data_IF_855465264294
#
_entry.id   IF_855465264294
#
_cell.length_a   1.000
_cell.length_b   1.000
_cell.length_c   1.000
_cell.angle_alpha   90.00
_cell.angle_beta   90.00
_cell.angle_gamma   90.00
#
_symmetry.space_group_name_H-M   'P 1'
#
loop_
_entity.id
_entity.type
_entity.pdbx_description
1 polymer ?
#
# COMPACT_ATOMS: atom_id res chain seq x y z
N UNK A 1 4.78 40.23 -22.57
CA UNK A 1 5.27 38.68 -22.69
C UNK A 1 4.37 38.14 -21.85
N UNK A 2 3.51 36.94 -21.56
CA UNK A 2 3.39 36.21 -20.84
C UNK A 2 4.22 35.02 -20.30
N UNK A 3 4.84 34.81 -18.88
CA UNK A 3 5.88 34.04 -18.43
C UNK A 3 4.93 32.34 -18.72
N UNK A 4 4.71 31.82 -19.41
CA UNK A 4 4.02 30.72 -19.87
C UNK A 4 4.94 29.87 -18.46
N UNK A 5 4.50 29.38 -17.38
CA UNK A 5 5.05 28.65 -16.25
C UNK A 5 5.13 27.67 -16.77
N UNK A 6 6.32 26.52 -16.51
CA UNK A 6 6.11 25.45 -17.14
C UNK A 6 5.49 24.60 -16.54
N UNK A 7 4.24 23.54 -16.82
CA UNK A 7 3.35 22.85 -16.33
C UNK A 7 4.82 21.78 -15.12
N UNK A 8 4.03 21.22 -13.93
CA UNK A 8 4.39 21.13 -12.83
C UNK A 8 5.03 19.43 -13.56
N UNK A 9 5.75 18.85 -12.92
CA UNK A 9 6.44 17.89 -13.52
C UNK A 9 5.72 16.77 -12.77
N UNK A 10 5.31 15.36 -13.45
CA UNK A 10 4.17 14.51 -13.12
C UNK A 10 5.45 13.70 -12.51
N UNK A 11 5.13 13.25 -11.00
CA UNK A 11 5.96 12.18 -10.48
C UNK A 11 4.81 10.93 -10.65
N UNK A 12 5.47 9.79 -11.21
CA UNK A 12 4.79 8.61 -11.29
C UNK A 12 4.86 7.75 -10.32
N UNK A 13 6.06 7.75 -9.41
CA UNK A 13 5.99 6.84 -8.17
C UNK A 13 7.21 7.47 -6.77
N UNK A 14 6.47 7.80 -5.89
CA UNK A 14 7.26 8.22 -5.02
C UNK A 14 7.18 7.39 -4.07
N UNK A 15 8.37 6.30 -3.81
CA UNK A 15 8.56 5.25 -2.42
C UNK A 15 9.94 5.68 -1.48
N UNK A 16 9.36 5.31 0.19
CA UNK A 16 10.02 5.72 1.35
C UNK A 16 9.83 4.90 1.47
N UNK A 17 11.13 4.08 1.91
CA UNK A 17 12.11 3.16 2.16
C UNK A 17 12.99 3.25 3.52
N UNK A 18 12.41 2.35 4.44
CA UNK A 18 13.55 2.19 5.98
C UNK A 18 14.83 1.26 5.33
N UNK A 19 15.85 1.67 5.02
CA UNK A 19 17.05 0.83 4.64
C UNK A 19 17.61 0.38 6.26
N UNK A 20 17.15 -0.71 6.83
CA UNK A 20 17.74 -0.98 8.14
C UNK A 20 19.08 -1.91 7.78
N UNK A 21 18.99 -1.79 5.91
CA UNK A 21 19.97 -3.27 5.69
C UNK A 21 21.35 -2.54 5.00
N UNK A 22 22.50 -2.16 5.95
CA UNK A 22 23.98 -2.00 5.36
C UNK A 22 24.10 -0.96 6.01
N UNK A 23 23.78 0.38 5.87
CA UNK A 23 24.14 1.60 6.30
C UNK A 23 24.23 2.32 6.90
N UNK A 24 23.15 2.65 7.12
CA UNK A 24 22.96 3.43 8.88
C UNK A 24 21.14 3.39 9.62
N UNK A 25 21.55 2.47 10.69
CA UNK A 25 20.57 2.78 11.53
C UNK A 25 19.78 3.64 11.37
N UNK A 26 17.86 4.11 11.16
CA UNK A 26 17.72 5.38 11.33
C UNK A 26 18.04 6.23 10.05
N UNK A 27 18.20 5.56 8.99
CA UNK A 27 18.24 6.19 7.42
C UNK A 27 16.92 6.13 6.93
N UNK A 28 16.24 7.40 6.37
CA UNK A 28 15.31 6.57 5.45
C UNK A 28 15.38 7.53 3.97
N UNK A 29 15.02 6.37 3.38
CA UNK A 29 15.34 6.58 2.01
C UNK A 29 14.16 7.06 1.26
N UNK A 30 14.23 8.41 0.24
CA UNK A 30 13.22 8.46 -0.52
C UNK A 30 13.73 8.23 -1.91
N UNK A 31 12.30 7.33 -2.62
CA UNK A 31 13.42 7.09 -3.96
C UNK A 31 11.88 8.15 -4.77
N UNK A 32 12.11 8.71 -6.08
CA UNK A 32 11.23 9.34 -6.97
C UNK A 32 11.35 8.48 -8.11
N UNK A 33 9.91 8.49 -8.87
CA UNK A 33 10.45 8.26 -10.62
C UNK A 33 9.78 8.92 -11.39
N UNK A 34 10.00 9.27 -12.26
CA UNK A 34 10.05 10.70 -13.41
C UNK A 34 9.85 9.90 -14.33
N UNK A 35 8.21 9.95 -15.31
CA UNK A 35 8.72 9.92 -16.75
C UNK A 35 10.05 10.78 -17.41
N UNK A 36 10.72 10.29 -18.39
CA UNK A 36 11.68 10.50 -19.14
C UNK A 36 11.63 12.51 -19.32
N UNK A 37 10.46 12.56 -19.89
CA UNK A 37 10.04 14.30 -20.18
C UNK A 37 10.09 14.95 -18.94
N UNK A 38 9.65 14.46 -18.27
CA UNK A 38 9.36 15.36 -16.96
C UNK A 38 10.58 15.41 -16.10
N UNK A 39 11.53 14.43 -16.08
CA UNK A 39 13.19 14.01 -15.21
C UNK A 39 13.87 15.51 -14.99
N UNK A 40 13.71 15.78 -16.53
CA UNK A 40 14.38 17.27 -16.77
C UNK A 40 14.16 18.85 -16.28
N UNK A 41 13.12 18.66 -15.44
CA UNK A 41 12.26 19.72 -15.22
C UNK A 41 12.94 19.79 -13.36
N UNK A 42 12.67 18.07 -12.69
CA UNK A 42 13.42 18.07 -11.74
C UNK A 42 14.73 18.29 -11.28
N UNK A 43 15.68 17.55 -12.48
CA UNK A 43 17.18 17.97 -12.48
C UNK A 43 16.97 19.44 -12.81
N UNK A 44 16.77 20.38 -12.94
CA UNK A 44 16.76 22.04 -12.96
C UNK A 44 16.87 22.29 -11.69
N UNK A 45 15.33 22.26 -11.19
CA UNK A 45 14.86 22.18 -9.64
C UNK A 45 15.80 21.68 -8.62
N UNK A 46 16.19 20.59 -8.61
CA UNK A 46 17.07 19.83 -7.88
C UNK A 46 18.40 20.72 -7.52
N UNK A 47 19.32 21.18 -9.11
CA UNK A 47 20.37 21.82 -9.15
C UNK A 47 20.02 23.36 -8.38
N UNK A 48 18.45 23.86 -8.54
CA UNK A 48 18.61 25.26 -8.31
C UNK A 48 17.97 25.09 -6.78
N UNK A 49 18.11 24.45 -6.07
CA UNK A 49 17.44 24.60 -4.79
C UNK A 49 18.82 24.40 -3.55
N UNK A 50 19.72 24.96 -3.75
CA UNK A 50 20.93 24.69 -3.11
C UNK A 50 21.43 23.22 -3.09
N UNK A 51 21.92 22.75 -4.01
CA UNK A 51 22.13 20.94 -3.18
C UNK A 51 23.20 21.06 -2.37
N UNK A 52 24.25 22.58 -2.54
CA UNK A 52 25.21 22.30 -1.46
C UNK A 52 24.77 22.07 -0.08
N UNK A 53 23.61 22.39 0.21
CA UNK A 53 23.00 22.22 2.01
C UNK A 53 22.63 20.92 2.36
N UNK A 54 22.03 20.25 0.89
CA UNK A 54 21.40 19.20 1.46
C UNK A 54 22.25 17.95 1.10
N UNK A 55 23.44 18.25 0.11
CA UNK A 55 24.27 17.20 -0.30
C UNK A 55 25.08 16.75 0.81
N UNK A 56 25.33 17.10 1.93
CA UNK A 56 26.09 16.75 3.32
C UNK A 56 25.11 15.66 4.24
N UNK A 57 23.90 15.93 3.86
CA UNK A 57 22.95 15.02 4.39
C UNK A 57 22.80 13.86 3.54
N UNK A 58 22.96 13.76 2.37
CA UNK A 58 22.09 12.83 1.35
C UNK A 58 22.54 12.31 0.21
N UNK A 59 22.70 11.24 0.34
CA UNK A 59 23.43 10.24 -0.46
C UNK A 59 22.36 10.10 -2.26
N UNK A 60 22.92 10.74 -3.24
CA UNK A 60 22.06 10.53 -4.12
C UNK A 60 22.15 9.67 -5.35
N UNK A 61 21.14 8.76 -5.48
CA UNK A 61 21.54 7.00 -6.42
C UNK A 61 20.76 7.45 -7.24
N UNK A 62 21.39 7.60 -8.61
CA UNK A 62 20.87 7.53 -10.06
C UNK A 62 20.60 5.88 -10.57
N UNK A 63 19.61 5.85 -11.46
CA UNK A 63 19.62 4.28 -11.74
C UNK A 63 18.72 4.92 -12.96
N UNK A 64 19.27 3.87 -14.34
CA UNK A 64 17.97 4.01 -15.47
C UNK A 64 17.41 2.21 -15.54
N UNK A 65 16.72 2.28 -14.85
CA UNK A 65 16.13 0.89 -15.06
C UNK A 65 15.52 0.54 -16.28
N UNK A 66 15.33 -0.63 -17.02
CA UNK A 66 15.55 -0.83 -18.61
C UNK A 66 13.71 -0.19 -19.05
N UNK A 67 13.02 0.28 -17.80
CA UNK A 67 11.62 1.19 -18.45
C UNK A 67 11.94 2.80 -18.69
N UNK A 68 11.22 3.46 -19.88
CA UNK A 68 11.72 4.64 -19.95
C UNK A 68 11.29 5.58 -18.57
N UNK A 69 11.34 5.20 -17.14
CA UNK A 69 11.40 6.26 -15.86
C UNK A 69 13.08 6.47 -15.64
N UNK A 70 12.86 7.84 -15.06
CA UNK A 70 14.17 8.40 -14.35
C UNK A 70 13.82 8.10 -12.71
N UNK A 71 14.92 7.41 -12.03
CA UNK A 71 15.04 6.94 -10.95
C UNK A 71 15.64 8.04 -9.83
N UNK A 72 15.31 8.45 -8.70
CA UNK A 72 15.95 9.26 -7.81
C UNK A 72 15.91 8.88 -6.76
N UNK A 73 17.05 8.34 -5.89
CA UNK A 73 17.01 7.89 -4.55
C UNK A 73 17.46 8.44 -3.62
N UNK A 74 17.25 9.32 -2.32
CA UNK A 74 17.76 10.23 -1.46
C UNK A 74 17.57 9.47 -0.33
N UNK A 75 18.81 8.82 0.25
CA UNK A 75 19.12 8.50 1.74
C UNK A 75 19.36 9.87 2.61
N UNK A 76 18.77 9.71 3.83
CA UNK A 76 19.22 10.72 4.81
C UNK A 76 18.92 10.10 6.15
N UNK A 77 19.67 10.54 7.06
CA UNK A 77 18.76 10.55 8.50
C UNK A 77 17.65 11.31 9.23
N UNK A 78 17.20 10.61 9.83
CA UNK A 78 15.64 10.89 10.59
C UNK A 78 15.88 12.27 11.17
N UNK A 79 17.35 12.73 11.60
CA UNK A 79 17.34 13.95 12.39
C UNK A 79 17.52 15.09 10.76
N UNK A 80 18.20 14.57 9.75
CA UNK A 80 17.95 15.65 8.65
C UNK A 80 16.87 15.81 8.10
N UNK A 81 15.60 14.84 8.36
CA UNK A 81 14.53 15.06 7.84
C UNK A 81 13.95 16.71 7.59
N UNK A 82 13.97 17.86 8.49
CA UNK A 82 13.69 19.26 8.59
C UNK A 82 14.07 19.81 7.74
N UNK A 83 15.63 19.27 7.00
CA UNK A 83 16.43 20.28 6.04
C UNK A 83 16.26 19.28 4.67
N UNK A 84 16.14 18.52 4.63
CA UNK A 84 15.81 17.97 3.21
C UNK A 84 14.56 17.53 2.94
N UNK A 85 13.50 18.00 3.39
CA UNK A 85 11.82 17.51 2.87
C UNK A 85 11.38 18.45 2.62
N UNK A 86 11.61 20.08 3.09
CA UNK A 86 11.18 20.94 2.32
C UNK A 86 12.31 21.38 0.79
N UNK A 87 13.12 20.55 0.93
CA UNK A 87 14.03 21.03 -0.54
C UNK A 87 13.42 20.01 -1.20
N UNK A 88 12.99 18.99 -0.86
CA UNK A 88 12.64 17.72 -2.30
C UNK A 88 10.59 18.14 -2.07
N UNK A 89 10.20 18.72 -1.13
CA UNK A 89 8.85 19.35 -1.61
C UNK A 89 8.66 20.40 -2.82
N UNK A 90 10.01 21.34 -2.61
CA UNK A 90 9.71 22.22 -3.58
C UNK A 90 10.27 21.43 -5.09
N UNK A 91 11.14 20.98 -5.03
CA UNK A 91 11.34 20.19 -6.14
C UNK A 91 10.53 19.60 -7.16
N UNK A 92 9.65 18.60 -6.03
CA UNK A 92 8.52 17.34 -6.53
C UNK A 92 7.29 18.65 -7.13
N UNK A 93 7.10 19.21 -6.65
CA UNK A 93 5.99 20.11 -7.31
C UNK A 93 4.39 19.56 -6.74
N UNK A 94 3.52 19.70 -7.30
CA UNK A 94 2.06 19.21 -6.96
C UNK A 94 1.44 17.66 -7.08
N UNK A 95 1.88 17.48 -8.18
CA UNK A 95 1.31 16.20 -8.60
C UNK A 95 2.05 14.89 -8.50
N UNK A 96 1.80 14.12 -7.77
CA UNK A 96 1.81 13.02 -7.42
C UNK A 96 1.18 11.80 -7.39
N UNK A 97 1.53 10.31 -8.52
CA UNK A 97 0.24 9.73 -8.89
C UNK A 97 0.37 8.59 -8.03
N UNK A 98 1.37 8.11 -7.46
CA UNK A 98 2.08 6.78 -6.56
C UNK A 98 2.67 7.18 -5.40
N UNK A 99 2.44 7.10 -4.48
CA UNK A 99 3.16 6.69 -3.07
C UNK A 99 3.64 5.48 -2.59
N UNK A 100 4.70 5.50 -2.43
CA UNK A 100 5.25 3.47 -1.60
C UNK A 100 5.74 3.81 -0.62
N UNK A 101 5.62 3.05 0.41
CA UNK A 101 5.96 2.98 1.88
C UNK A 101 6.35 1.51 2.10
N UNK A 102 7.97 1.05 2.39
CA UNK A 102 8.17 -0.09 2.61
C UNK A 102 9.19 0.14 3.84
N UNK A 103 8.99 -1.00 4.71
CA UNK A 103 9.81 -1.55 5.46
C UNK A 103 9.94 -0.94 7.05
N UNK A 104 8.90 -0.03 7.40
CA UNK A 104 9.19 1.42 7.95
C UNK A 104 9.15 0.57 9.59
N UNK A 105 10.10 0.72 9.94
CA UNK A 105 10.54 -0.58 11.09
C UNK A 105 11.46 0.17 11.89
N UNK A 106 11.19 0.80 12.94
CA UNK A 106 11.98 1.16 14.23
C UNK A 106 13.06 -0.56 15.01
N UNK A 107 13.92 -0.79 14.43
CA UNK A 107 14.84 -1.91 14.50
C UNK A 107 16.03 -1.75 15.75
N UNK A 108 15.59 -1.40 16.37
CA UNK A 108 15.87 -0.89 18.34
C UNK A 108 16.24 -2.70 18.40
N UNK A 109 17.82 -2.65 17.76
CA UNK A 109 18.74 -3.73 18.34
C UNK A 109 18.82 -4.00 19.55
N UNK A 110 18.52 -5.43 19.68
CA UNK A 110 18.97 -5.97 21.08
C UNK A 110 18.08 -5.63 22.49
N UNK A 111 16.52 -6.30 22.26
CA UNK A 111 16.05 -7.06 23.65
C UNK A 111 15.35 -8.51 22.89
N UNK A 112 15.41 -9.25 23.83
CA UNK A 112 14.43 -10.38 23.13
C UNK A 112 13.22 -10.42 23.05
N UNK A 113 12.22 -9.32 23.08
CA UNK A 113 11.23 -8.41 23.04
C UNK A 113 10.84 -8.21 21.83
N UNK A 114 10.47 -9.16 20.93
CA UNK A 114 10.33 -8.57 19.46
C UNK A 114 9.16 -7.17 19.76
N UNK A 115 9.32 -6.51 19.99
CA UNK A 115 8.51 -4.83 19.41
C UNK A 115 9.25 -4.14 19.01
N UNK A 116 9.21 -4.35 17.63
CA UNK A 116 9.03 -3.84 16.51
C UNK A 116 8.16 -2.60 16.48
N UNK A 117 8.42 -1.42 16.79
CA UNK A 117 7.54 -0.46 16.25
C UNK A 117 7.29 0.26 15.23
N UNK A 118 6.17 0.96 14.34
CA UNK A 118 5.70 1.55 13.43
C UNK A 118 6.80 2.77 13.75
N UNK A 119 7.39 3.26 12.83
CA UNK A 119 8.38 4.51 13.27
C UNK A 119 7.02 5.84 13.15
N UNK A 120 6.43 6.33 14.20
CA UNK A 120 5.82 7.38 13.84
C UNK A 120 6.33 8.54 12.98
N UNK A 121 7.91 8.77 13.25
CA UNK A 121 8.68 9.57 12.73
C UNK A 121 8.82 9.43 11.24
N UNK A 122 8.58 8.63 10.75
CA UNK A 122 8.57 8.20 9.17
C UNK A 122 6.74 8.60 8.39
N UNK A 123 5.69 8.29 9.28
CA UNK A 123 4.66 8.82 8.99
C UNK A 123 4.68 10.09 8.91
N UNK A 124 4.82 10.63 9.75
CA UNK A 124 5.16 12.43 10.38
C UNK A 124 5.92 13.28 9.16
N UNK A 125 6.72 12.04 8.77
CA UNK A 125 7.52 12.72 7.18
C UNK A 125 7.50 12.58 5.92
N UNK A 126 6.36 11.37 6.02
CA UNK A 126 5.51 11.23 4.88
C UNK A 126 4.47 12.75 4.77
N UNK A 127 4.02 12.38 5.83
CA UNK A 127 2.82 13.64 5.91
C UNK A 127 3.01 14.59 5.29
N UNK A 128 4.50 15.60 6.11
CA UNK A 128 5.23 16.53 5.61
C UNK A 128 6.16 16.53 3.92
N UNK A 129 6.08 15.38 3.62
CA UNK A 129 6.89 15.70 2.24
C UNK A 129 5.41 15.63 1.07
N UNK A 130 4.50 15.00 1.62
CA UNK A 130 3.24 15.42 0.79
C UNK A 130 2.31 16.38 0.95
N UNK A 131 2.33 17.41 1.94
CA UNK A 131 1.81 18.14 2.26
C UNK A 131 1.77 19.11 1.14
N UNK A 132 0.17 19.88 0.86
CA UNK A 132 0.22 20.29 -0.37
C UNK A 132 0.20 19.60 -2.31
N UNK A 133 0.20 18.30 -1.99
CA UNK A 133 0.97 17.57 -2.82
C UNK A 133 -0.98 16.80 -3.28
N UNK A 134 -1.36 16.24 -4.07
CA UNK A 134 -2.29 15.56 -4.96
C UNK A 134 -1.92 14.16 -5.17
N UNK A 135 -2.57 13.19 -4.62
CA UNK A 135 -1.95 11.84 -4.64
C UNK A 135 -3.12 10.93 -4.65
N UNK A 136 -3.31 10.26 -5.23
CA UNK A 136 -4.57 9.40 -5.55
C UNK A 136 -4.73 7.96 -4.98
N UNK A 137 -2.90 7.38 -5.04
CA UNK A 137 -2.32 5.74 -4.95
C UNK A 137 -1.59 5.96 -3.32
N UNK A 138 -1.47 5.50 -2.42
CA UNK A 138 -0.92 5.31 -1.71
C UNK A 138 -0.37 3.87 -1.21
N UNK A 139 0.56 3.48 -0.85
CA UNK A 139 0.89 1.76 -1.01
C UNK A 139 1.92 1.98 0.67
N UNK A 140 1.98 1.15 1.39
CA UNK A 140 2.34 0.76 2.97
C UNK A 140 2.66 -0.46 3.21
N UNK A 141 4.00 -0.64 3.39
CA UNK A 141 4.39 -1.72 3.80
C UNK A 141 4.79 -1.92 5.07
N UNK A 142 3.81 -2.05 6.36
CA UNK A 142 4.09 -2.09 7.98
C UNK A 142 4.33 -3.32 8.64
N UNK A 143 5.29 -3.60 9.24
CA UNK A 143 5.07 -4.68 10.70
C UNK A 143 4.10 -4.79 11.30
N UNK A 144 3.46 -3.64 11.81
CA UNK A 144 2.64 -3.80 13.00
C UNK A 144 2.13 -2.19 12.80
N UNK A 145 0.59 -1.86 12.91
CA UNK A 145 -0.36 -0.47 13.22
C UNK A 145 -1.10 -0.65 14.41
N UNK A 146 0.04 0.51 14.96
CA UNK A 146 -0.54 1.23 16.08
C UNK A 146 -1.61 2.43 16.25
N UNK A 147 -2.48 2.77 17.23
CA UNK A 147 -3.40 3.84 17.21
C UNK A 147 -2.93 5.11 16.81
N UNK A 148 -1.46 5.82 17.27
CA UNK A 148 -1.13 6.53 16.70
C UNK A 148 -0.38 6.62 15.15
N UNK A 149 -0.25 5.39 15.20
CA UNK A 149 0.15 5.18 13.51
C UNK A 149 -1.04 4.92 12.58
N UNK A 150 -2.47 5.01 13.15
CA UNK A 150 -3.12 4.61 12.07
C UNK A 150 -3.79 5.93 12.35
N UNK A 151 -3.45 6.77 13.32
CA UNK A 151 -4.06 8.56 13.32
C UNK A 151 -3.62 9.38 12.23
N UNK A 152 -1.66 8.86 12.18
CA UNK A 152 -1.49 9.62 11.00
C UNK A 152 -1.61 8.98 9.76
N UNK A 153 -2.14 8.01 9.42
CA UNK A 153 -2.13 7.29 8.20
C UNK A 153 -3.39 7.62 7.89
N UNK A 154 -4.72 7.95 8.87
CA UNK A 154 -5.88 7.97 8.27
C UNK A 154 -5.64 9.75 7.71
N UNK A 155 -5.28 10.31 8.70
CA UNK A 155 -4.88 12.34 8.08
C UNK A 155 -4.17 12.18 7.05
N UNK A 156 -3.21 11.26 6.60
CA UNK A 156 -2.76 11.53 5.68
C UNK A 156 -3.85 11.14 4.37
N UNK A 157 -4.65 9.91 4.40
CA UNK A 157 -5.53 9.49 3.49
C UNK A 157 -6.64 10.73 3.38
N UNK A 158 -7.21 11.14 4.46
CA UNK A 158 -8.05 12.79 4.34
C UNK A 158 -7.60 13.65 3.70
N UNK A 159 -6.37 14.30 4.26
CA UNK A 159 -5.52 15.45 3.68
C UNK A 159 -5.38 15.00 2.32
N UNK A 160 -5.04 14.18 1.70
CA UNK A 160 -4.30 13.84 0.47
C UNK A 160 -5.74 13.58 -0.61
N UNK A 161 -6.85 13.29 -0.20
CA UNK A 161 -7.95 12.49 -0.93
C UNK A 161 -7.51 11.32 -1.44
N UNK A 162 -7.03 10.37 -0.74
CA UNK A 162 -6.49 8.95 -1.67
C UNK A 162 -7.51 8.53 -1.76
N UNK A 163 -7.38 8.18 -3.14
CA UNK A 163 -8.52 7.12 -3.64
C UNK A 163 -8.31 5.19 -3.48
N UNK A 164 -6.93 5.17 -3.67
CA UNK A 164 -6.71 3.38 -3.30
C UNK A 164 -5.73 3.87 -1.94
N UNK A 165 -5.70 2.59 -1.61
CA UNK A 165 -5.31 1.95 0.03
C UNK A 165 -4.38 0.91 -0.38
N UNK A 166 -2.93 0.46 -0.63
CA UNK A 166 -3.05 -1.00 -0.43
C UNK A 166 -1.68 -0.89 0.60
N UNK A 167 -1.66 -1.92 1.79
CA UNK A 167 -1.46 -2.07 2.32
C UNK A 167 -0.48 -3.76 2.85
N UNK A 168 0.12 -3.49 2.94
CA UNK A 168 1.03 -4.80 3.45
C UNK A 168 1.66 -5.24 4.74
N UNK A 169 1.56 -6.27 5.30
CA UNK A 169 1.19 -6.31 6.73
C UNK A 169 1.81 -8.01 6.99
N UNK A 170 2.19 -8.01 8.33
CA UNK A 170 2.83 -8.69 8.91
C UNK A 170 1.70 -9.21 10.19
N UNK A 171 1.63 -7.77 10.56
CA UNK A 171 0.05 -7.62 11.63
C UNK A 171 0.10 -8.35 12.88
N UNK A 172 0.19 -7.60 13.86
CA UNK A 172 0.22 -8.25 15.34
C UNK A 172 -0.78 -6.86 15.93
N UNK A 173 -1.45 -6.25 15.21
CA UNK A 173 -2.47 -5.16 16.42
C UNK A 173 -3.20 -5.79 17.23
N UNK A 174 -3.53 -5.45 18.30
CA UNK A 174 -4.98 -5.77 18.94
C UNK A 174 -5.96 -6.13 18.29
N UNK A 175 -5.95 -5.08 17.42
CA UNK A 175 -7.70 -4.92 16.65
C UNK A 175 -7.57 -4.11 15.11
N UNK A 176 -6.97 -5.26 14.48
CA UNK A 176 -6.96 -5.62 12.83
C UNK A 176 -7.90 -5.26 12.37
N UNK A 177 -8.67 -5.75 12.53
CA UNK A 177 -10.50 -5.94 11.84
C UNK A 177 -11.14 -4.26 12.07
N UNK A 178 -10.86 -3.91 12.92
CA UNK A 178 -11.46 -2.50 13.30
C UNK A 178 -10.34 -1.44 12.72
N UNK A 179 -9.18 -1.69 12.28
CA UNK A 179 -8.48 -0.83 11.70
C UNK A 179 -8.72 -0.59 10.11
N UNK A 180 -8.76 -1.97 9.51
CA UNK A 180 -9.21 -2.40 8.32
C UNK A 180 -10.43 -2.18 8.10
N UNK A 181 -11.59 -2.17 8.79
CA UNK A 181 -13.08 -1.14 8.62
C UNK A 181 -12.68 -0.03 8.49
N UNK A 182 -12.53 0.86 9.61
CA UNK A 182 -12.19 2.36 9.80
C UNK A 182 -11.06 3.02 8.32
N UNK A 183 -10.20 2.02 7.31
CA UNK A 183 -9.47 2.80 6.61
C UNK A 183 -9.99 2.56 5.84
N UNK A 184 -11.32 1.49 5.60
CA UNK A 184 -12.33 1.38 4.24
C UNK A 184 -13.44 2.09 4.34
N UNK A 185 -13.63 3.16 4.91
CA UNK A 185 -14.78 3.92 4.98
C UNK A 185 -13.85 5.14 4.55
N UNK A 186 -12.57 5.17 3.92
CA UNK A 186 -12.29 6.96 3.65
C UNK A 186 -11.76 6.71 2.05
N UNK A 187 -11.41 5.46 1.90
CA UNK A 187 -11.15 5.26 0.41
C UNK A 187 -12.15 4.53 -0.48
N UNK A 188 -11.84 4.51 -1.69
CA UNK A 188 -12.57 3.89 -3.16
C UNK A 188 -12.10 2.64 -3.52
N UNK A 189 -10.95 2.10 -3.18
CA UNK A 189 -10.26 0.73 -3.58
C UNK A 189 -8.99 0.59 -2.35
N UNK A 190 -9.15 -0.43 -1.94
CA UNK A 190 -8.17 -1.12 -0.79
C UNK A 190 -7.47 -2.49 -1.37
N UNK A 191 -6.30 -2.54 -1.52
CA UNK A 191 -5.39 -3.82 -1.25
C UNK A 191 -4.86 -4.01 -0.02
N UNK A 192 -5.34 -5.61 0.76
CA UNK A 192 -4.37 -5.74 1.46
C UNK A 192 -3.76 -7.45 1.50
N UNK A 193 -2.32 -7.24 2.00
CA UNK A 193 -1.63 -7.75 1.54
C UNK A 193 -0.77 -8.66 3.03
N UNK A 194 -1.46 -9.64 3.15
CA UNK A 194 -0.78 -10.27 4.28
C UNK A 194 0.67 -11.34 4.50
N UNK A 195 2.35 -10.28 4.76
CA UNK A 195 3.45 -11.23 4.43
C UNK A 195 3.35 -12.14 5.38
N UNK A 196 4.25 -13.12 5.01
CA UNK A 196 4.41 -14.46 5.71
C UNK A 196 5.89 -13.72 7.26
N UNK A 197 5.03 -14.33 8.18
CA UNK A 197 6.12 -14.26 9.82
C UNK A 197 7.07 -14.63 9.73
N UNK A 198 8.34 -14.29 10.04
CA UNK A 198 9.73 -14.62 10.25
C UNK A 198 9.78 -15.31 10.47
N UNK A 199 9.39 -16.10 12.27
CA UNK A 199 9.09 -17.30 13.04
C UNK A 199 8.54 -18.51 12.74
N UNK A 200 7.38 -18.04 11.74
CA UNK A 200 6.64 -19.56 11.37
C UNK A 200 6.91 -19.88 9.87
N UNK A 201 8.04 -19.69 9.60
CA UNK A 201 8.69 -20.98 8.83
C UNK A 201 8.31 -22.77 9.39
N UNK A 202 7.53 -22.77 10.26
CA UNK A 202 7.34 -24.00 10.94
C UNK A 202 5.66 -24.14 10.92
N UNK A 203 5.08 -23.14 10.68
CA UNK A 203 3.62 -23.14 11.25
C UNK A 203 2.73 -23.62 9.39
N UNK A 204 2.19 -24.50 9.67
CA UNK A 204 0.87 -25.03 8.71
C UNK A 204 0.70 -23.78 7.72
N UNK A 205 0.03 -23.79 6.24
CA UNK A 205 -0.25 -22.99 5.34
C UNK A 205 -1.26 -23.08 5.50
N UNK A 206 -2.01 -23.83 6.43
CA UNK A 206 -3.30 -24.41 6.79
C UNK A 206 -4.01 -23.02 7.86
N UNK A 207 -3.21 -22.58 8.90
CA UNK A 207 -3.75 -21.25 9.46
C UNK A 207 -4.68 -20.64 9.59
N UNK A 208 -5.40 -20.55 10.03
CA UNK A 208 -6.94 -19.93 9.90
C UNK A 208 -6.95 -18.62 9.95
N UNK A 209 -5.71 -17.39 10.11
CA UNK A 209 -6.29 -16.07 10.23
C UNK A 209 -5.82 -15.52 9.18
N UNK A 210 -6.05 -13.94 9.16
CA UNK A 210 -5.94 -12.77 8.37
C UNK A 210 -5.65 -11.92 9.05
N UNK A 211 -4.48 -11.41 9.31
CA UNK A 211 -3.80 -10.65 10.17
C UNK A 211 -3.82 -10.56 11.22
N UNK A 212 -3.39 -11.69 11.86
CA UNK A 212 -3.26 -12.33 13.24
C UNK A 212 -5.02 -12.99 13.80
N UNK A 213 -5.82 -12.70 12.94
CA UNK A 213 -7.40 -12.92 13.61
C UNK A 213 -7.46 -14.13 13.42
N UNK A 214 -8.26 -14.99 14.37
CA UNK A 214 -9.01 -16.22 13.90
C UNK A 214 -10.32 -16.36 14.28
N UNK A 215 -10.94 -17.43 13.57
CA UNK A 215 -12.16 -17.50 13.36
C UNK A 215 -13.16 -16.06 13.26
N UNK A 216 -12.79 -14.95 12.79
CA UNK A 216 -13.66 -14.07 11.87
C UNK A 216 -14.43 -14.42 10.94
N UNK A 217 -15.67 -13.20 11.20
CA UNK A 217 -16.29 -13.61 9.96
C UNK A 217 -16.14 -12.77 9.00
N UNK A 218 -15.39 -13.45 7.91
CA UNK A 218 -14.73 -12.00 7.31
C UNK A 218 -15.64 -11.98 5.86
N UNK A 219 -16.50 -13.00 5.91
CA UNK A 219 -17.52 -12.55 4.67
C UNK A 219 -18.22 -11.49 5.12
N UNK A 220 -18.99 -11.20 6.67
CA UNK A 220 -19.62 -10.06 6.93
C UNK A 220 -18.71 -9.02 7.37
N UNK A 221 -17.72 -9.16 7.65
CA UNK A 221 -16.50 -7.73 7.59
C UNK A 221 -16.24 -7.37 6.03
N UNK A 222 -15.79 -8.03 5.17
CA UNK A 222 -15.49 -7.36 3.49
C UNK A 222 -17.30 -6.98 3.46
N UNK A 223 -18.37 -7.75 3.40
CA UNK A 223 -19.80 -7.26 3.13
C UNK A 223 -20.26 -5.52 3.88
N UNK A 224 -19.32 -5.39 5.33
CA UNK A 224 -19.55 -4.48 5.66
C UNK A 224 -18.64 -2.66 5.22
N UNK A 225 -17.34 -3.20 4.93
CA UNK A 225 -16.07 -2.66 4.35
C UNK A 225 -17.04 -2.03 2.80
N UNK A 226 -17.51 -3.16 1.99
CA UNK A 226 -17.73 -2.67 0.38
C UNK A 226 -18.86 -2.08 0.35
N UNK A 227 -20.38 -2.53 1.65
CA UNK A 227 -21.10 -1.33 1.83
C UNK A 227 -20.88 0.14 1.99
N UNK A 228 -20.05 0.82 2.40
CA UNK A 228 -19.82 1.90 2.24
C UNK A 228 -19.15 2.57 1.74
N UNK A 229 -17.93 3.68 1.19
CA UNK A 229 -17.00 4.26 0.25
C UNK A 229 -16.32 2.88 -0.78
N UNK A 230 -15.79 1.94 0.00
CA UNK A 230 -15.33 1.11 -0.67
C UNK A 230 -15.51 0.58 -2.00
N UNK A 231 -15.37 0.83 -2.84
CA UNK A 231 -15.93 0.00 -4.43
C UNK A 231 -14.96 -1.34 -4.90
N UNK A 232 -13.80 -1.22 -4.38
CA UNK A 232 -12.87 -2.16 -5.01
C UNK A 232 -12.10 -2.46 -3.76
N UNK A 233 -11.75 -4.07 -3.31
CA UNK A 233 -11.11 -5.22 -2.39
C UNK A 233 -10.14 -6.04 -2.98
N UNK A 234 -9.28 -5.86 -3.19
CA UNK A 234 -8.43 -6.82 -2.97
C UNK A 234 -7.51 -7.57 -1.56
N UNK A 235 -7.47 -8.97 -1.78
CA UNK A 235 -6.92 -9.90 -0.12
C UNK A 235 -5.93 -10.86 -0.68
N UNK A 236 -5.03 -10.90 -0.35
CA UNK A 236 -4.24 -11.65 -0.87
C UNK A 236 -3.24 -11.77 0.74
N UNK A 237 -3.66 -13.35 0.69
CA UNK A 237 -3.31 -13.96 1.89
C UNK A 237 -2.53 -15.43 1.61
N UNK A 238 -1.49 -15.41 0.63
CA UNK A 238 -0.92 -16.48 -0.14
C UNK A 238 -0.76 -17.55 0.98
N UNK A 239 -0.44 -17.14 2.13
CA UNK A 239 0.45 -18.37 3.25
C UNK A 239 -0.56 -18.60 4.48
N UNK A 240 -1.69 -18.08 4.45
CA UNK A 240 -2.78 -18.44 5.49
C UNK A 240 -4.20 -18.15 4.65
N UNK A 241 -4.23 -19.38 4.08
CA UNK A 241 -5.18 -19.75 3.03
C UNK A 241 -7.09 -20.56 3.81
N UNK A 242 -6.44 -20.18 5.07
CA UNK A 242 -7.72 -20.86 6.47
C UNK A 242 -8.43 -19.91 6.47
N UNK A 243 -8.47 -18.40 6.30
CA UNK A 243 -8.70 -17.26 7.35
C UNK A 243 -10.13 -17.13 6.40
N UNK A 244 -10.46 -17.43 4.80
CA UNK A 244 -11.83 -17.72 4.70
C UNK A 244 -12.59 -18.74 4.43
N UNK A 245 -13.57 -19.05 5.21
CA UNK A 245 -13.98 -20.92 5.63
C UNK A 245 -14.69 -20.78 3.95
N UNK A 246 -15.56 -22.31 3.57
CA UNK A 246 -16.00 -22.39 2.49
C UNK A 246 -17.51 -21.65 3.18
N UNK A 247 -18.07 -21.45 4.35
CA UNK A 247 -19.20 -21.21 4.51
C UNK A 247 -19.03 -19.95 4.56
N UNK A 248 -18.12 -18.87 4.79
CA UNK A 248 -17.68 -17.23 4.56
C UNK A 248 -17.75 -17.36 3.12
N UNK A 249 -16.89 -17.81 2.10
CA UNK A 249 -16.77 -17.49 0.69
C UNK A 249 -18.48 -17.67 0.20
N UNK A 250 -19.20 -18.76 0.21
CA UNK A 250 -20.31 -19.20 0.01
C UNK A 250 -21.57 -17.88 0.20
N UNK A 251 -21.12 -17.57 1.59
CA UNK A 251 -21.79 -16.00 2.14
C UNK A 251 -21.85 -14.79 0.96
N UNK A 252 -20.28 -14.71 1.01
CA UNK A 252 -19.82 -13.27 -0.38
C UNK A 252 -20.48 -13.69 -1.32
N UNK A 253 -20.68 -14.75 -2.16
CA UNK A 253 -21.22 -15.08 -3.68
C UNK A 253 -22.88 -14.46 -3.33
N UNK A 254 -23.73 -14.73 -2.10
CA UNK A 254 -24.65 -14.16 -2.40
C UNK A 254 -24.88 -12.83 -2.27
N UNK A 255 -24.02 -12.56 -0.71
CA UNK A 255 -24.50 -11.13 -0.25
C UNK A 255 -23.87 -9.64 -0.97
N UNK A 256 -22.77 -10.37 -1.52
CA UNK A 256 -22.13 -8.95 -2.39
C UNK A 256 -23.10 -8.63 -3.63
N UNK A 257 -23.76 -9.39 -4.44
CA UNK A 257 -24.50 -9.38 -5.76
C UNK A 257 -25.26 -8.28 -5.32
N UNK A 258 -26.26 -9.15 -3.94
CA UNK A 258 -27.05 -8.31 -3.58
C UNK A 258 -27.21 -7.15 -2.91
N UNK A 259 -25.98 -6.17 -2.85
CA UNK A 259 -25.78 -5.09 -2.60
C UNK A 259 -26.46 -4.22 -3.67
N UNK A 260 -26.57 -4.07 -4.71
CA UNK A 260 -27.38 -3.15 -5.58
C UNK A 260 -25.98 -2.52 -5.78
N UNK A 261 -24.38 -2.67 -5.67
CA UNK A 261 -23.69 -1.54 -5.96
C UNK A 261 -22.59 -2.41 -6.92
N UNK A 262 -21.66 -1.47 -7.85
CA UNK A 262 -20.81 -1.82 -8.87
C UNK A 262 -19.48 -2.26 -7.91
N UNK A 263 -19.50 -3.17 -7.63
CA UNK A 263 -18.20 -3.94 -6.58
C UNK A 263 -17.10 -4.71 -7.80
N UNK A 264 -15.68 -4.67 -7.24
CA UNK A 264 -15.21 -5.49 -7.83
C UNK A 264 -14.23 -6.17 -6.47
N UNK A 265 -14.26 -7.41 -6.31
CA UNK A 265 -13.54 -7.95 -5.52
C UNK A 265 -12.94 -8.97 -5.81
N UNK A 266 -11.47 -9.01 -5.46
CA UNK A 266 -10.84 -10.38 -5.83
C UNK A 266 -10.08 -10.55 -4.11
N UNK A 267 -10.32 -12.30 -4.00
CA UNK A 267 -10.15 -12.71 -2.49
C UNK A 267 -9.06 -14.03 -2.22
N UNK A 268 -8.23 -14.26 -1.69
CA UNK A 268 -7.37 -15.49 -2.09
C UNK A 268 -8.13 -16.37 -1.03
N UNK A 269 -8.55 -17.94 -1.83
CA UNK A 269 -9.35 -18.71 -1.20
C UNK A 269 -9.50 -20.01 -1.88
N UNK A 270 -9.15 -21.13 -1.09
CA UNK A 270 -8.26 -22.46 -2.00
C UNK A 270 -9.77 -23.71 -1.28
N UNK A 271 -11.17 -23.25 -1.09
CA UNK A 271 -11.97 -24.06 -0.37
C UNK A 271 -12.74 -24.91 -1.55
N UNK A 272 -12.29 -24.60 -3.24
CA UNK A 272 -12.91 -25.10 -4.44
C UNK A 272 -11.84 -25.47 -5.00
N UNK A 273 -11.54 -27.12 -4.70
CA UNK A 273 -10.36 -27.40 -5.34
C UNK A 273 -10.89 -27.75 -6.88
N UNK A 274 -12.31 -28.53 -6.99
CA UNK A 274 -12.86 -28.52 -8.35
C UNK A 274 -13.36 -27.12 -8.35
N UNK A 275 -13.08 -26.11 -9.01
CA UNK A 275 -13.53 -24.73 -9.36
C UNK A 275 -14.76 -24.67 -9.68
N UNK A 276 -16.10 -24.48 -8.90
CA UNK A 276 -17.01 -24.47 -9.68
C UNK A 276 -17.19 -23.22 -10.78
N UNK A 277 -17.98 -24.14 -11.60
CA UNK A 277 -18.27 -23.52 -12.79
C UNK A 277 -18.63 -21.33 -12.49
N UNK A 278 -17.76 -20.69 -13.65
CA UNK A 278 -18.10 -18.98 -13.75
C UNK A 278 -19.28 -19.10 -13.44
N UNK A 279 -20.47 -18.49 -12.87
CA UNK A 279 -21.98 -17.78 -13.38
C UNK A 279 -21.41 -16.22 -13.15
N UNK A 280 -22.88 -15.69 -13.50
CA UNK A 280 -23.47 -14.43 -13.33
C UNK A 280 -24.71 -14.13 -12.80
N UNK A 281 -24.79 -13.50 -11.31
CA UNK A 281 -25.79 -13.00 -10.91
C UNK A 281 -25.80 -11.58 -10.10
N UNK A 282 -27.10 -10.60 -10.75
CA UNK A 282 -27.23 -9.56 -10.33
C UNK A 282 -25.88 -8.38 -10.88
N UNK A 283 -25.79 -8.73 -12.21
CA UNK A 283 -24.76 -8.15 -13.31
C UNK A 283 -23.15 -8.75 -12.12
N UNK A 284 -23.47 -9.22 -11.44
CA UNK A 284 -21.71 -9.66 -11.04
C UNK A 284 -21.54 -11.48 -11.19
N UNK A 285 -20.25 -11.00 -12.12
CA UNK A 285 -19.65 -12.31 -12.43
C UNK A 285 -18.66 -13.00 -10.67
N UNK A 286 -19.08 -14.24 -11.03
CA UNK A 286 -18.36 -14.77 -9.93
C UNK A 286 -17.42 -15.87 -10.23
N UNK A 287 -16.07 -15.73 -10.26
CA UNK A 287 -15.20 -16.54 -10.72
C UNK A 287 -14.42 -17.27 -10.27
N UNK A 288 -13.74 -18.64 -10.72
CA UNK A 288 -13.06 -19.37 -9.78
C UNK A 288 -11.90 -19.53 -10.05
N UNK A 289 -10.21 -18.83 -9.76
CA UNK A 289 -9.46 -18.54 -10.36
C UNK A 289 -8.20 -19.65 -9.92
N UNK A 290 -7.77 -20.59 -10.48
CA UNK A 290 -6.95 -21.53 -9.99
C UNK A 290 -5.55 -22.20 -10.81
N UNK A 291 -5.31 -20.84 -12.12
CA UNK A 291 -4.04 -21.27 -12.66
C UNK A 291 -2.87 -20.98 -11.95
N UNK A 292 -2.69 -20.30 -10.90
CA UNK A 292 -1.40 -20.29 -10.22
C UNK A 292 -1.70 -20.61 -8.26
N UNK A 293 -1.10 -21.47 -8.01
CA UNK A 293 -1.17 -21.58 -6.07
C UNK A 293 -0.71 -19.72 -5.84
N UNK A 294 -1.40 -19.71 -4.86
CA UNK A 294 -2.97 -19.74 -4.70
C UNK A 294 -3.95 -19.50 -5.35
N UNK A 295 -5.26 -20.31 -5.24
CA UNK A 295 -6.50 -19.78 -5.57
C UNK A 295 -7.20 -18.65 -5.35
N UNK A 296 -7.82 -18.32 -6.30
CA UNK A 296 -8.94 -16.50 -5.89
C UNK A 296 -10.32 -17.23 -6.01
N UNK A 297 -11.23 -16.53 -5.15
CA UNK A 297 -12.52 -16.26 -5.31
C UNK A 297 -13.21 -14.69 -6.16
N UNK A 298 -13.50 -14.38 -7.22
CA UNK A 298 -13.41 -13.31 -7.65
C UNK A 298 -15.16 -12.76 -7.84
N UNK A 299 -15.49 -11.42 -7.57
CA UNK A 299 -17.35 -10.95 -7.61
C UNK A 299 -16.75 -9.85 -7.63
N UNK A 300 -17.38 -9.52 -9.23
CA UNK A 300 -16.68 -8.55 -10.09
C UNK A 300 -18.61 -7.81 -10.99
N UNK A 301 -18.60 -6.71 -10.84
CA UNK A 301 -20.02 -6.53 -11.28
C UNK A 301 -19.52 -6.34 -13.10
N UNK A 302 -20.83 -6.21 -14.15
CA UNK A 302 -19.93 -7.06 -15.51
C UNK A 302 -19.54 -5.53 -15.93
N UNK A 303 -19.77 -4.37 -15.02
CA UNK A 303 -19.12 -3.34 -16.10
C UNK A 303 -17.42 -2.87 -15.34
N UNK A 304 -16.82 -3.84 -14.45
CA UNK A 304 -15.69 -3.59 -13.79
C UNK A 304 -15.13 -4.62 -14.42
N UNK A 305 -15.19 -5.44 -15.04
CA UNK A 305 -14.69 -6.82 -15.68
C UNK A 305 -13.16 -6.24 -16.12
N UNK A 306 -13.02 -5.58 -16.72
CA UNK A 306 -11.82 -4.45 -17.57
C UNK A 306 -10.99 -4.54 -16.82
N UNK A 307 -11.14 -3.90 -15.59
CA UNK A 307 -10.40 -3.28 -14.60
C UNK A 307 -9.46 -4.33 -13.63
N UNK A 308 -8.38 -3.97 -14.10
CA UNK A 308 -7.09 -4.57 -13.63
C UNK A 308 -7.07 -5.12 -12.35
N UNK A 309 -6.66 -6.32 -11.38
CA UNK A 309 -6.05 -6.20 -10.56
C UNK A 309 -4.80 -5.43 -10.70
N UNK A 310 -4.02 -4.28 -9.74
CA UNK A 310 -2.59 -4.09 -9.78
C UNK A 310 -2.09 -5.24 -8.66
N UNK A 311 -2.12 -6.38 -9.55
CA UNK A 311 -0.85 -6.93 -8.87
C UNK A 311 -0.12 -6.98 -8.66
N UNK A 312 0.53 -6.96 -7.87
CA UNK A 312 2.09 -6.53 -7.48
C UNK A 312 2.91 -7.69 -7.74
N UNK A 313 3.83 -8.20 -8.94
CA UNK A 313 4.75 -8.73 -8.86
C UNK A 313 5.78 -8.30 -7.48
N UNK A 314 5.63 -8.65 -6.45
CA UNK A 314 6.17 -9.07 -5.32
C UNK A 314 7.74 -9.87 -5.40
N UNK A 315 8.65 -9.63 -5.82
CA UNK A 315 10.11 -10.35 -6.28
C UNK A 315 11.06 -10.34 -4.69
#
# INVERSE_FOLDING_TARGET
MEVVVPEAPLIELLGIFDESNAWSPGSICVSMEFAATSSATFDRRLKLADLQSIRQHVQINHWKPMSSAIKYSFQFNVASANIVIPALSHCVGKRIKRVEMHKCSDRQAFSNTFNIKCCRSILAVVTRLLDGTQISILRISLRTIEDDALNHLLNAVEAHKIDHLSLYAECITPNPLGVILVLSTHVRSMTLHQILLPVERKMERTSNFLFGQVGTDWALAIVHMLRGKLDKLLIENFWYLGYLSKDNADSLRTLLPALGKKIWLSVTCDKYPQSPPDYTTNDHSIQFYNYSTPAFLRIIHTSREQEQSETVQIQ
#
